data_IF_531868440130
#
_entry.id   IF_531868440130
#
_cell.length_a   1.000
_cell.length_b   1.000
_cell.length_c   1.000
_cell.angle_alpha   90.00
_cell.angle_beta   90.00
_cell.angle_gamma   90.00
#
_symmetry.space_group_name_H-M   'P 1'
#
loop_
_entity.id
_entity.type
_entity.pdbx_description
1 polymer ?
#
# COMPACT_ATOMS: atom_id res chain seq x y z
N UNK A 1 14.41 -8.62 -10.30
CA UNK A 1 13.67 -7.67 -10.38
C UNK A 1 12.21 -8.43 -10.64
N UNK A 2 11.18 -7.17 -10.20
CA UNK A 2 9.98 -7.85 -10.11
C UNK A 2 9.08 -7.94 -11.54
N UNK A 3 8.47 -8.70 -11.91
CA UNK A 3 8.28 -8.69 -13.37
C UNK A 3 6.45 -9.09 -13.20
N UNK A 4 6.20 -9.41 -12.48
CA UNK A 4 4.68 -9.28 -12.27
C UNK A 4 4.09 -8.78 -10.92
N UNK A 5 2.75 -8.14 -10.84
CA UNK A 5 1.89 -7.61 -9.61
C UNK A 5 0.84 -7.26 -9.98
N UNK A 6 0.04 -7.89 -9.18
CA UNK A 6 -1.55 -8.55 -8.71
C UNK A 6 -2.12 -7.52 -7.73
N UNK A 7 -3.28 -6.96 -7.92
CA UNK A 7 -4.14 -6.21 -7.33
C UNK A 7 -5.38 -7.25 -6.82
N UNK A 8 -5.89 -7.34 -5.25
CA UNK A 8 -6.54 -8.06 -5.27
C UNK A 8 -7.44 -7.60 -3.96
N UNK A 9 -8.86 -7.25 -4.00
CA UNK A 9 -9.50 -6.39 -3.48
C UNK A 9 -9.65 -7.22 -2.05
N UNK A 10 -9.37 -6.35 -1.09
CA UNK A 10 -8.99 -6.38 0.97
C UNK A 10 -10.67 -7.25 1.10
N UNK A 11 -11.80 -7.33 1.05
CA UNK A 11 -13.17 -7.84 1.23
C UNK A 11 -12.90 -9.44 0.29
N UNK A 12 -12.06 -9.90 -1.08
CA UNK A 12 -12.13 -10.86 -1.53
C UNK A 12 -10.27 -11.44 -1.28
N UNK A 13 -9.67 -11.25 -0.19
CA UNK A 13 -8.44 -11.79 0.19
C UNK A 13 -8.17 -13.26 0.00
N UNK A 14 -9.20 -14.21 0.17
CA UNK A 14 -9.26 -15.69 -0.12
C UNK A 14 -8.67 -16.05 -1.25
N UNK A 15 -9.22 -15.21 -2.26
CA UNK A 15 -8.82 -15.38 -3.67
C UNK A 15 -7.03 -15.32 -4.18
N UNK A 16 -6.72 -14.99 -2.96
CA UNK A 16 -5.18 -15.75 -2.99
C UNK A 16 -4.66 -16.76 -2.79
N UNK A 17 -5.59 -16.91 -1.73
CA UNK A 17 -4.98 -18.54 -1.40
C UNK A 17 -5.28 -19.65 -2.31
N UNK A 18 -6.21 -19.13 -3.22
CA UNK A 18 -6.20 -20.19 -4.40
C UNK A 18 -5.32 -19.95 -6.07
N UNK A 19 -4.44 -19.11 -5.23
CA UNK A 19 -3.19 -18.76 -6.78
C UNK A 19 -2.49 -19.95 -6.70
N UNK A 20 -2.34 -20.60 -8.13
CA UNK A 20 -1.69 -21.58 -8.62
C UNK A 20 -0.06 -21.15 -8.83
N UNK A 21 0.29 -19.70 -8.99
CA UNK A 21 1.14 -19.06 -9.02
C UNK A 21 1.61 -17.85 -8.57
N UNK A 22 1.58 -17.53 -7.74
CA UNK A 22 2.57 -16.04 -7.05
C UNK A 22 2.94 -15.11 -7.75
N UNK A 23 2.38 -13.98 -7.74
CA UNK A 23 2.87 -12.91 -7.92
C UNK A 23 4.04 -12.36 -7.79
N UNK A 24 5.53 -11.77 -8.11
CA UNK A 24 6.42 -10.92 -7.23
C UNK A 24 5.99 -9.81 -6.59
N UNK A 25 4.79 -9.36 -6.66
CA UNK A 25 4.48 -8.58 -5.64
C UNK A 25 2.94 -8.35 -5.71
N UNK A 26 2.15 -8.70 -4.56
CA UNK A 26 0.61 -8.94 -4.20
C UNK A 26 0.38 -7.68 -3.30
N UNK A 27 -0.12 -6.93 -4.11
CA UNK A 27 -1.55 -5.64 -3.80
C UNK A 27 -2.67 -5.91 -3.25
N UNK A 28 -2.75 -6.07 -1.72
CA UNK A 28 -4.26 -5.88 -1.24
C UNK A 28 -4.88 -4.61 -1.42
N UNK A 29 -6.15 -4.41 -1.79
CA UNK A 29 -6.78 -3.13 -2.33
C UNK A 29 -7.41 -2.80 -1.45
N UNK A 30 -7.23 -1.71 -0.78
CA UNK A 30 -8.89 -1.07 0.48
C UNK A 30 -9.18 -0.02 -0.31
N UNK A 31 -8.83 0.33 -1.11
CA UNK A 31 -9.37 1.57 -1.73
C UNK A 31 -10.47 1.78 -2.94
N UNK A 32 -10.44 1.76 -4.12
CA UNK A 32 -11.56 1.72 -5.27
C UNK A 32 -12.43 0.65 -5.22
N UNK A 33 -11.28 -0.92 -5.63
CA UNK A 33 -11.97 -1.92 -5.81
C UNK A 33 -12.70 -2.41 -4.73
N UNK A 34 -12.76 -1.84 -3.50
CA UNK A 34 -13.76 -2.39 -2.34
C UNK A 34 -14.94 -1.29 -2.12
N UNK A 35 -16.24 -1.74 -2.16
CA UNK A 35 -17.66 -1.23 -1.76
C UNK A 35 -17.47 -0.42 -0.65
N UNK A 36 -17.51 0.87 -0.39
CA UNK A 36 -18.00 1.17 1.13
C UNK A 36 -18.91 0.84 2.21
N UNK A 37 -19.28 0.02 1.58
CA UNK A 37 -19.94 -0.64 2.74
C UNK A 37 -19.18 -2.15 3.22
N UNK A 38 -17.97 -2.45 2.55
CA UNK A 38 -17.40 -3.65 3.19
C UNK A 38 -15.48 -3.24 3.32
N UNK A 39 -15.85 -1.84 3.51
CA UNK A 39 -13.97 -1.57 3.49
C UNK A 39 -13.56 -1.82 5.01
N UNK A 40 -13.93 -2.01 5.70
CA UNK A 40 -14.33 -2.35 7.38
C UNK A 40 -13.95 -3.91 7.17
N UNK A 41 -14.89 -4.82 6.56
CA UNK A 41 -14.36 -6.43 6.45
C UNK A 41 -13.31 -6.72 5.37
N UNK A 42 -12.80 -5.38 4.41
CA UNK A 42 -11.35 -5.80 4.11
C UNK A 42 -10.56 -5.35 4.59
N UNK A 43 -10.45 -4.35 5.72
CA UNK A 43 -9.26 -3.99 7.03
C UNK A 43 -8.61 -5.19 7.70
N UNK A 44 -10.44 -5.63 8.03
CA UNK A 44 -9.76 -6.89 9.47
C UNK A 44 -9.44 -8.00 8.70
N UNK A 45 -10.27 -8.25 6.79
CA UNK A 45 -9.29 -9.20 6.21
C UNK A 45 -7.92 -9.32 5.76
N UNK A 46 -7.29 -8.27 5.94
CA UNK A 46 -6.07 -7.70 5.40
C UNK A 46 -5.12 -7.99 6.78
N UNK A 47 -5.80 -7.46 7.53
CA UNK A 47 -4.95 -7.18 9.43
C UNK A 47 -4.38 -9.11 9.26
N UNK A 48 -5.96 -10.20 9.66
CA UNK A 48 -5.42 -11.12 9.58
C UNK A 48 -4.69 -12.09 8.59
N UNK A 49 -4.95 -11.81 7.13
CA UNK A 49 -4.07 -11.63 6.39
C UNK A 49 -2.28 -11.45 6.18
N UNK A 50 -1.92 -10.42 7.00
CA UNK A 50 -0.40 -10.11 7.39
C UNK A 50 -0.26 -10.97 8.64
N UNK A 51 -1.39 -11.39 9.63
CA UNK A 51 -0.34 -12.48 10.53
C UNK A 51 -0.22 -13.75 10.09
N UNK A 52 -0.96 -14.12 9.57
CA UNK A 52 -0.56 -15.62 8.89
C UNK A 52 0.26 -15.95 8.28
N UNK A 53 1.18 -14.84 8.03
CA UNK A 53 2.73 -14.98 7.08
C UNK A 53 2.87 -15.98 6.18
N UNK A 54 1.84 -16.30 5.12
CA UNK A 54 1.49 -17.46 4.63
C UNK A 54 2.31 -17.48 3.24
N UNK A 55 2.36 -15.63 2.85
CA UNK A 55 2.51 -15.60 1.28
C UNK A 55 4.32 -15.20 0.80
N UNK A 56 5.24 -16.38 2.16
CA UNK A 56 6.75 -15.74 1.78
C UNK A 56 7.52 -15.18 0.17
N UNK A 57 6.32 -15.88 -1.11
CA UNK A 57 7.00 -15.89 -2.24
C UNK A 57 6.67 -14.75 -3.23
N UNK A 58 5.50 -13.54 -2.35
CA UNK A 58 5.45 -12.16 -2.77
C UNK A 58 5.72 -11.27 -1.58
N UNK A 59 6.51 -10.32 -2.16
CA UNK A 59 6.05 -8.84 -1.73
C UNK A 59 5.15 -8.32 -1.56
N UNK A 60 4.37 -8.30 -0.07
CA UNK A 60 2.96 -7.92 0.23
C UNK A 60 2.78 -6.25 0.59
N UNK A 61 1.80 -5.73 -0.36
CA UNK A 61 2.14 -4.53 -0.56
C UNK A 61 0.53 -3.84 -0.32
N UNK A 62 -0.26 -3.21 -0.12
CA UNK A 62 -1.29 -2.27 0.52
C UNK A 62 -1.67 -1.17 -0.29
N UNK A 63 -2.68 -0.97 -1.18
CA UNK A 63 -2.95 0.30 -1.73
C UNK A 63 -4.56 1.09 -0.42
N UNK A 64 -3.94 1.66 0.21
CA UNK A 64 -5.12 2.45 0.87
C UNK A 64 -5.59 3.70 0.42
N UNK A 65 -6.98 4.01 1.36
CA UNK A 65 -7.58 5.29 0.85
C UNK A 65 -6.64 6.29 0.92
N UNK A 66 -6.57 7.30 0.24
CA UNK A 66 -6.08 8.96 0.32
C UNK A 66 -6.64 9.73 0.26
N UNK A 67 -8.09 9.96 1.41
CA UNK A 67 -8.84 11.21 0.92
C UNK A 67 -8.92 11.95 1.91
N UNK A 68 -9.29 13.79 1.54
CA UNK A 68 -9.07 14.96 2.05
C UNK A 68 -7.51 15.06 2.52
N UNK A 69 -6.44 14.23 1.77
CA UNK A 69 -5.10 14.39 2.20
C UNK A 69 -4.73 14.33 3.46
N UNK A 70 -5.48 13.05 4.09
CA UNK A 70 -4.95 12.56 5.68
C UNK A 70 -4.52 11.50 5.20
N UNK A 71 -4.18 10.77 6.11
CA UNK A 71 -3.75 9.35 6.19
C UNK A 71 -5.07 8.88 7.43
N UNK A 72 -5.99 7.96 6.82
CA UNK A 72 -6.81 7.74 8.28
C UNK A 72 -6.15 6.35 9.40
N UNK A 73 -6.43 6.89 10.71
CA UNK A 73 -6.11 6.53 11.83
C UNK A 73 -6.37 4.54 11.96
N UNK A 74 -7.32 4.19 10.97
CA UNK A 74 -7.90 2.77 11.32
C UNK A 74 -6.41 2.06 10.22
N UNK A 75 -5.88 2.63 9.15
CA UNK A 75 -4.61 1.81 9.11
C UNK A 75 -3.52 1.57 9.94
N UNK A 76 -3.81 2.05 10.95
CA UNK A 76 -2.47 1.31 12.03
C UNK A 76 -2.37 0.16 11.94
N UNK A 77 -2.92 -0.88 12.04
CA UNK A 77 -3.34 -2.00 12.22
C UNK A 77 -2.35 -3.27 10.93
N UNK A 78 -2.68 -2.51 9.98
CA UNK A 78 -2.04 -2.33 8.68
C UNK A 78 -0.22 -2.35 8.48
N UNK A 79 -0.06 -1.82 9.40
CA UNK A 79 1.72 -1.57 9.31
C UNK A 79 1.84 -2.93 10.14
N UNK A 80 2.50 -4.13 9.48
CA UNK A 80 2.88 -5.07 10.20
C UNK A 80 4.23 -5.35 9.57
N UNK A 81 4.69 -5.99 10.23
CA UNK A 81 6.38 -7.11 10.11
C UNK A 81 6.19 -7.58 8.90
N UNK A 82 5.30 -8.45 8.52
CA UNK A 82 5.19 -8.78 6.99
C UNK A 82 4.81 -7.93 6.04
N UNK A 83 4.60 -6.82 6.32
CA UNK A 83 4.00 -5.70 4.96
C UNK A 83 5.27 -5.24 4.48
N UNK A 84 5.74 -5.26 3.04
CA UNK A 84 6.78 -4.65 2.53
C UNK A 84 6.49 -3.42 1.94
N UNK A 85 5.30 -3.02 1.53
CA UNK A 85 4.89 -1.92 1.15
C UNK A 85 4.02 -1.10 1.21
N UNK A 86 3.28 0.20 1.31
CA UNK A 86 2.05 0.57 0.85
C UNK A 86 2.49 1.54 0.02
N UNK A 87 0.70 1.45 -1.07
CA UNK A 87 0.60 2.44 -2.26
C UNK A 87 -0.33 3.41 -2.09
N UNK A 88 0.18 4.84 -1.90
CA UNK A 88 -0.72 5.67 -2.21
C UNK A 88 -1.54 6.10 -3.10
N UNK A 89 -2.65 6.22 -3.37
CA UNK A 89 -3.37 6.90 -5.10
C UNK A 89 -3.26 8.24 -4.62
N UNK A 90 -3.80 8.56 -6.10
CA UNK A 90 -4.29 9.91 -6.07
C UNK A 90 -3.07 11.28 -5.79
N UNK A 91 -2.16 10.82 -5.58
CA UNK A 91 -0.77 11.42 -5.10
C UNK A 91 -0.79 12.98 -5.97
N UNK A 92 -0.68 13.77 -5.33
CA UNK A 92 -0.51 15.21 -6.33
C UNK A 92 0.94 16.14 -6.00
N UNK A 93 1.40 16.01 -4.62
CA UNK A 93 2.80 16.32 -4.44
C UNK A 93 3.58 15.71 -3.69
N UNK A 94 4.93 15.99 -3.18
CA UNK A 94 6.02 15.50 -2.24
C UNK A 94 5.49 15.36 -0.82
N UNK A 95 4.29 16.46 -0.21
CA UNK A 95 3.82 16.62 1.12
C UNK A 95 2.84 15.68 1.10
N UNK A 96 2.48 14.74 0.20
CA UNK A 96 1.11 14.14 0.52
C UNK A 96 2.00 12.59 0.73
N UNK A 97 3.28 12.26 0.03
CA UNK A 97 3.85 11.44 0.22
C UNK A 97 4.69 10.98 1.57
N UNK A 98 4.95 12.35 2.17
CA UNK A 98 5.93 13.07 3.43
C UNK A 98 4.73 12.41 4.65
N UNK A 99 3.44 12.69 4.59
CA UNK A 99 2.16 12.33 5.19
C UNK A 99 2.08 11.32 5.28
N UNK A 100 1.90 10.04 4.53
CA UNK A 100 2.00 8.92 4.30
C UNK A 100 3.96 7.91 5.17
N UNK A 101 4.85 8.94 4.92
CA UNK A 101 6.45 8.43 5.54
C UNK A 101 6.24 8.76 6.93
N UNK A 102 5.48 10.31 7.61
CA UNK A 102 5.76 10.14 9.06
C UNK A 102 4.74 9.53 9.76
N UNK A 103 3.40 8.98 9.07
CA UNK A 103 2.11 7.84 9.64
C UNK A 103 3.18 6.75 9.75
N UNK A 104 4.03 6.05 8.45
CA UNK A 104 4.56 4.49 8.91
C UNK A 104 5.75 4.69 9.43
N UNK A 105 6.49 5.41 9.73
CA UNK A 105 7.58 6.08 10.85
C UNK A 105 7.15 6.15 12.39
N UNK A 106 6.12 6.62 12.39
CA UNK A 106 5.57 6.65 13.43
C UNK A 106 4.95 5.22 13.78
N UNK A 107 4.36 4.58 13.34
CA UNK A 107 3.81 3.71 13.34
C UNK A 107 5.10 2.21 13.84
N UNK A 108 6.19 1.80 12.57
CA UNK A 108 7.44 1.32 12.75
C UNK A 108 7.81 1.83 14.45
N UNK A 109 8.07 2.99 14.91
CA UNK A 109 8.78 3.31 16.13
C UNK A 109 8.07 2.13 17.06
N UNK A 110 6.56 2.79 17.58
CA UNK A 110 5.73 1.71 18.23
C UNK A 110 5.91 0.57 18.38
N UNK A 111 5.63 -0.27 17.16
CA UNK A 111 5.66 -1.46 16.65
C UNK A 111 6.63 -2.20 16.97
N UNK A 112 8.08 -1.32 16.65
CA UNK A 112 9.33 -2.24 17.11
C UNK A 112 9.42 -3.19 15.51
N UNK A 113 8.98 -2.53 14.59
CA UNK A 113 8.79 -3.23 13.35
C UNK A 113 10.69 -3.00 12.76
N UNK A 114 11.69 -3.71 12.62
CA UNK A 114 12.94 -3.83 12.27
C UNK A 114 13.07 -3.38 10.32
N UNK A 115 12.67 -3.75 10.22
CA UNK A 115 12.44 -3.77 8.31
C UNK A 115 11.35 -2.36 7.63
N UNK A 116 12.16 -1.31 7.53
CA UNK A 116 11.89 -0.12 6.79
C UNK A 116 10.73 -0.58 5.75
N UNK A 117 9.38 -0.06 5.97
CA UNK A 117 8.33 -0.51 5.22
C UNK A 117 8.23 0.63 3.84
N UNK A 118 8.26 0.13 3.05
CA UNK A 118 8.39 0.51 1.57
C UNK A 118 7.27 1.64 0.85
N UNK A 119 7.57 2.47 0.61
CA UNK A 119 6.47 3.15 0.05
C UNK A 119 6.30 3.37 -1.61
N UNK A 120 5.35 3.21 -2.45
CA UNK A 120 5.16 3.22 -3.52
C UNK A 120 3.44 4.50 -3.75
N UNK A 121 3.56 4.61 -5.08
CA UNK A 121 2.20 5.30 -5.42
C UNK A 121 2.20 5.59 -7.14
N UNK A 122 0.91 5.66 -7.19
CA UNK A 122 -0.16 5.87 -8.01
C UNK A 122 0.57 7.13 -9.03
N UNK A 123 1.05 6.93 -9.59
CA UNK A 123 1.09 9.00 -10.47
C UNK A 123 -0.03 8.66 -11.65
N UNK A 124 -1.71 9.57 -11.01
CA UNK A 124 -2.63 9.34 -12.03
C UNK A 124 -3.39 10.43 -11.96
N UNK A 125 -2.87 11.79 -11.53
CA UNK A 125 -2.90 12.96 -11.77
C UNK A 125 -2.26 13.59 -12.45
N UNK A 126 -3.13 14.69 -13.20
CA UNK A 126 -1.77 16.06 -13.92
C UNK A 126 -0.89 16.19 -13.10
N UNK A 127 -0.67 17.13 -11.83
CA UNK A 127 -0.45 17.17 -10.78
C UNK A 127 0.65 16.24 -10.72
N UNK A 128 0.46 14.84 -10.54
CA UNK A 128 1.24 14.09 -10.10
C UNK A 128 2.64 13.86 -11.35
N UNK A 129 2.33 13.51 -12.26
CA UNK A 129 3.04 14.20 -13.41
C UNK A 129 4.38 15.21 -13.30
N UNK A 130 3.08 16.78 -13.27
CA UNK A 130 4.13 17.71 -13.47
C UNK A 130 5.11 17.72 -12.25
N UNK A 131 4.75 17.16 -10.83
CA UNK A 131 5.57 17.27 -9.59
C UNK A 131 6.69 16.18 -9.50
N UNK A 132 6.37 14.75 -10.36
CA UNK A 132 7.23 13.43 -10.51
C UNK A 132 8.41 13.70 -9.93
N UNK A 133 9.50 14.56 -10.14
CA UNK A 133 10.84 14.91 -9.58
C UNK A 133 11.00 15.06 -8.68
N UNK A 134 9.84 16.11 -7.79
CA UNK A 134 9.87 16.56 -6.45
C UNK A 134 9.54 15.71 -5.50
N UNK A 135 8.22 14.41 -6.42
CA UNK A 135 7.87 13.28 -5.62
C UNK A 135 8.72 12.26 -5.20
N UNK A 136 9.80 11.97 -6.46
CA UNK A 136 10.85 11.10 -6.06
C UNK A 136 11.62 11.62 -5.16
N UNK A 137 12.21 12.37 -5.20
CA UNK A 137 13.32 12.69 -4.56
C UNK A 137 13.23 13.61 -3.23
N UNK A 138 11.92 13.07 -2.64
CA UNK A 138 11.30 13.59 -1.37
C UNK A 138 12.04 12.25 -0.04
N UNK A 139 11.97 11.03 -0.54
CA UNK A 139 12.59 10.30 0.35
C UNK A 139 13.20 8.61 -0.45
N UNK A 140 13.87 8.10 0.02
CA UNK A 140 14.46 7.39 -0.56
C UNK A 140 14.00 5.64 -0.24
N UNK A 141 12.49 5.67 0.70
CA UNK A 141 12.04 4.76 0.35
C UNK A 141 10.96 4.37 -0.36
N UNK A 142 11.02 5.43 -1.15
CA UNK A 142 9.84 4.80 -2.77
C UNK A 142 10.89 3.82 -3.24
N UNK A 143 10.10 2.65 -3.89
CA UNK A 143 10.33 1.25 -4.20
C UNK A 143 10.29 1.55 -5.77
N UNK A 144 8.93 1.98 -6.32
CA UNK A 144 8.54 1.92 -7.50
C UNK A 144 6.85 2.96 -7.77
N UNK A 145 6.90 3.24 -8.79
CA UNK A 145 5.56 4.14 -9.60
C UNK A 145 4.98 3.27 -10.31
N UNK A 146 3.39 3.25 -9.89
CA UNK A 146 2.53 3.08 -11.09
C UNK A 146 2.00 4.21 -12.03
N UNK A 147 1.82 3.99 -13.26
CA UNK A 147 1.25 4.77 -13.78
C UNK A 147 -0.36 4.22 -14.65
N UNK A 148 -1.09 4.96 -13.83
CA UNK A 148 -2.57 5.00 -13.61
C UNK A 148 -3.57 5.49 -14.98
N UNK A 149 -4.96 5.93 -15.06
CA UNK A 149 -5.30 6.59 -16.15
C UNK A 149 -6.80 6.86 -15.13
N UNK A 150 -6.94 8.42 -14.52
CA UNK A 150 -8.68 8.35 -14.15
C UNK A 150 -9.75 8.53 -15.19
#
# INVERSE_FOLDING_TARGET
>A
MNRSLLFTPGHKIEYIRNLKKFPDILVVDLEDSVPKDKKNIALQKTQNFLEENYYKKSEIYIRIDFNNKSIDKKYRNIIHKNLTGIILPKIQNKNDLKLLLNFVVKQEKLKKIKNKIKLSFIAETTQSIINLNSIIKSTSRINFIIYGEE
#
